data_IF_268743393745
#
_entry.id   IF_268743393745
#
_cell.length_a   1.000
_cell.length_b   1.000
_cell.length_c   1.000
_cell.angle_alpha   90.00
_cell.angle_beta   90.00
_cell.angle_gamma   90.00
#
_symmetry.space_group_name_H-M   'P 1'
#
loop_
_entity.id
_entity.type
_entity.pdbx_description
1 polymer ?
#
# COMPACT_ATOMS: atom_id res chain seq x y z
N UNK A 1 -27.33 -2.00 21.43
CA UNK A 1 -26.27 -2.62 21.20
C UNK A 1 -25.93 -3.02 20.24
N UNK A 2 -25.49 -2.21 19.00
CA UNK A 2 -24.97 -3.09 17.72
C UNK A 2 -24.04 -3.84 18.07
N UNK A 3 -24.14 -5.14 17.37
CA UNK A 3 -23.53 -6.56 17.29
C UNK A 3 -22.13 -6.20 16.27
N UNK A 4 -20.95 -6.06 16.64
CA UNK A 4 -20.01 -5.33 16.04
C UNK A 4 -19.43 -6.84 15.82
N UNK A 5 -20.11 -7.64 14.13
CA UNK A 5 -19.51 -8.47 13.57
C UNK A 5 -18.10 -7.98 12.74
N UNK A 6 -17.12 -8.80 14.01
CA UNK A 6 -15.93 -8.95 13.59
C UNK A 6 -15.79 -10.35 12.49
N UNK A 7 -15.68 -9.57 11.18
CA UNK A 7 -15.29 -11.07 9.99
C UNK A 7 -14.45 -11.56 10.47
N UNK A 8 -13.97 -12.85 10.16
CA UNK A 8 -12.75 -13.40 10.68
C UNK A 8 -11.77 -12.17 9.55
N UNK A 9 -10.64 -13.04 10.84
CA UNK A 9 -9.74 -11.66 9.65
C UNK A 9 -9.02 -13.04 8.76
N UNK A 10 -8.97 -12.29 7.98
CA UNK A 10 -8.31 -12.66 5.90
C UNK A 10 -7.71 -11.71 5.69
N UNK A 11 -6.51 -12.29 5.28
CA UNK A 11 -4.76 -11.53 5.12
C UNK A 11 -5.28 -11.32 3.84
N UNK A 12 -5.79 -11.99 2.58
CA UNK A 12 -6.29 -11.66 1.26
C UNK A 12 -7.23 -10.40 1.02
N UNK A 13 -7.93 -9.93 2.37
CA UNK A 13 -9.07 -8.75 2.23
C UNK A 13 -8.42 -7.70 3.03
N UNK A 14 -7.14 -7.87 4.03
CA UNK A 14 -6.70 -6.55 4.63
C UNK A 14 -6.10 -5.13 3.34
N UNK A 15 -6.00 -4.19 3.67
CA UNK A 15 -5.33 -3.54 2.56
C UNK A 15 -3.98 -3.06 2.47
N UNK A 16 -3.30 -4.02 3.05
CA UNK A 16 -1.96 -4.00 3.44
C UNK A 16 -1.54 -5.30 2.06
N UNK A 17 -0.06 -4.78 1.79
CA UNK A 17 0.83 -5.60 1.12
C UNK A 17 2.23 -5.09 1.34
N UNK A 18 3.33 -6.44 1.09
CA UNK A 18 4.37 -6.06 0.51
C UNK A 18 4.98 -5.53 -0.15
N UNK A 19 6.19 -4.48 0.38
CA UNK A 19 6.86 -3.25 -0.86
C UNK A 19 6.98 -4.00 -2.60
N UNK A 20 7.58 -5.54 -2.13
CA UNK A 20 7.35 -5.98 -3.63
C UNK A 20 6.15 -5.85 -4.63
N UNK A 21 5.12 -6.62 -3.89
CA UNK A 21 3.71 -6.34 -4.58
C UNK A 21 3.16 -5.00 -4.69
N UNK A 22 3.33 -4.02 -3.80
CA UNK A 22 3.09 -2.69 -4.18
C UNK A 22 3.87 -1.84 -5.45
N UNK A 23 5.14 -2.38 -5.50
CA UNK A 23 5.87 -1.67 -6.46
C UNK A 23 5.34 -2.63 -7.92
N UNK A 24 5.21 -3.83 -8.07
CA UNK A 24 4.40 -4.60 -8.99
C UNK A 24 3.18 -3.46 -9.69
N UNK A 25 1.86 -3.64 -8.52
CA UNK A 25 0.61 -2.96 -8.89
C UNK A 25 0.97 -1.42 -8.90
N UNK A 26 1.67 -0.53 -8.38
CA UNK A 26 2.28 0.75 -8.95
C UNK A 26 3.14 1.00 -9.90
N UNK A 27 3.63 -0.13 -10.73
CA UNK A 27 4.51 0.22 -11.67
C UNK A 27 6.05 1.06 -11.29
N UNK A 28 6.27 1.08 -10.17
CA UNK A 28 7.42 1.42 -9.72
C UNK A 28 8.48 0.76 -9.43
N UNK A 29 10.15 1.23 -9.46
CA UNK A 29 11.02 0.35 -8.61
C UNK A 29 11.24 0.54 -7.23
N UNK A 30 11.95 -0.43 -6.81
CA UNK A 30 11.44 -0.77 -5.33
C UNK A 30 12.74 0.53 -4.98
N UNK A 31 13.66 1.02 -4.89
CA UNK A 31 14.55 2.19 -5.03
C UNK A 31 13.39 3.32 -4.86
N UNK A 32 12.64 3.51 -5.79
CA UNK A 32 11.89 5.00 -5.76
C UNK A 32 10.78 4.40 -4.57
N UNK A 33 9.99 3.59 -4.22
CA UNK A 33 9.56 3.12 -2.44
C UNK A 33 10.37 3.95 -1.70
N UNK A 34 11.46 3.17 -1.77
CA UNK A 34 12.71 3.33 -0.80
C UNK A 34 12.87 4.82 -0.46
N UNK A 35 12.61 5.38 -1.21
CA UNK A 35 13.35 6.77 -1.68
C UNK A 35 11.78 8.08 -1.13
N UNK A 36 11.11 7.56 -0.77
CA UNK A 36 9.87 8.20 -0.58
C UNK A 36 9.21 7.63 0.98
N UNK A 37 10.06 6.83 1.68
CA UNK A 37 9.42 6.54 2.73
C UNK A 37 8.75 7.33 3.89
N UNK A 38 9.78 8.40 4.09
CA UNK A 38 9.36 9.58 4.98
C UNK A 38 7.94 10.30 4.36
N UNK A 39 7.34 10.06 3.09
CA UNK A 39 6.42 10.84 2.40
C UNK A 39 5.34 10.03 2.82
N UNK A 40 5.08 8.87 3.42
CA UNK A 40 3.88 7.94 3.97
C UNK A 40 3.51 8.36 5.01
N UNK A 41 1.88 8.51 5.10
CA UNK A 41 1.12 9.12 5.86
C UNK A 41 1.49 7.92 7.23
N UNK A 42 1.66 8.12 8.83
CA UNK A 42 1.84 7.45 9.77
C UNK A 42 0.73 6.67 9.93
N UNK A 43 1.30 5.52 10.03
CA UNK A 43 0.61 3.99 10.24
C UNK A 43 0.23 3.58 8.90
N UNK A 44 0.89 4.26 7.69
CA UNK A 44 0.15 3.65 6.21
C UNK A 44 1.21 2.73 5.75
N UNK A 45 2.72 2.70 6.55
CA UNK A 45 3.93 2.18 6.33
C UNK A 45 4.58 1.50 7.44
N UNK A 46 5.07 0.61 7.30
CA UNK A 46 5.45 0.06 8.42
C UNK A 46 7.09 -1.01 7.84
N UNK A 47 7.94 -1.07 8.20
CA UNK A 47 9.31 -1.83 8.49
C UNK A 47 8.96 -3.24 8.73
N UNK A 48 9.06 -4.28 8.39
CA UNK A 48 8.75 -5.95 8.40
C UNK A 48 10.08 -6.49 7.86
N UNK A 49 11.07 -6.91 8.91
CA UNK A 49 12.46 -7.57 8.78
C UNK A 49 13.14 -6.65 7.97
N UNK A 50 13.47 -7.27 6.24
CA UNK A 50 14.28 -6.67 5.49
C UNK A 50 13.34 -5.98 4.46
N UNK A 51 11.94 -6.08 4.63
CA UNK A 51 10.74 -5.67 3.51
C UNK A 51 10.13 -4.37 4.23
N UNK A 52 9.10 -3.92 4.00
CA UNK A 52 8.11 -2.96 4.21
C UNK A 52 7.09 -3.67 4.03
N UNK A 53 5.96 -3.49 4.98
CA UNK A 53 4.36 -3.46 4.36
C UNK A 53 3.70 -2.06 4.08
N UNK A 54 2.85 -2.16 3.36
CA UNK A 54 2.33 -0.53 3.37
C UNK A 54 1.03 -0.92 2.71
N UNK A 55 0.36 0.24 2.99
CA UNK A 55 -1.40 -0.27 2.62
C UNK A 55 -1.01 0.68 1.31
N UNK A 56 -2.67 -0.13 0.57
CA UNK A 56 -3.16 0.92 -0.39
C UNK A 56 -3.39 2.40 -1.00
N UNK A 57 -3.88 2.51 0.69
CA UNK A 57 -3.94 4.55 1.09
C UNK A 57 -3.02 4.76 1.31
N UNK A 58 -1.73 4.57 1.51
CA UNK A 58 -0.63 4.97 1.62
C UNK A 58 0.09 5.15 0.28
N UNK A 59 0.36 4.15 -0.91
CA UNK A 59 0.78 3.92 -1.69
C UNK A 59 -0.10 4.76 -2.82
N UNK A 60 -1.52 4.79 -2.72
CA UNK A 60 -2.05 6.34 -3.43
C UNK A 60 -1.84 7.52 -3.27
N UNK A 61 -1.57 7.56 -1.60
CA UNK A 61 -1.41 8.90 -0.82
C UNK A 61 0.31 9.64 -1.74
N UNK A 62 1.52 8.86 -1.64
CA UNK A 62 2.37 9.13 -2.49
C UNK A 62 2.47 8.73 -3.97
N UNK A 63 1.94 8.08 -4.38
CA UNK A 63 2.26 7.52 -6.01
C UNK A 63 0.99 7.82 -6.65
N UNK A 64 0.03 8.59 -6.17
CA UNK A 64 -1.32 8.48 -6.90
C UNK A 64 -1.78 7.25 -7.03
N UNK A 65 -3.23 7.06 -7.27
CA UNK A 65 -4.26 6.08 -7.42
C UNK A 65 -3.83 5.19 -8.68
N UNK A 66 -4.40 3.82 -8.63
CA UNK A 66 -4.02 3.28 -9.97
C UNK A 66 -4.91 3.73 -11.49
N UNK A 67 -6.23 4.00 -10.33
CA UNK A 67 -6.92 4.73 -11.97
C UNK A 67 -6.57 6.03 -12.69
N UNK A 68 -5.66 6.85 -12.28
CA UNK A 68 -4.95 7.97 -12.26
C UNK A 68 -3.64 7.49 -13.08
N UNK A 69 -3.49 6.38 -12.68
CA UNK A 69 -2.52 6.01 -13.55
C UNK A 69 -2.39 5.17 -14.98
N UNK A 70 -3.32 4.74 -15.06
CA UNK A 70 -4.36 3.50 -16.06
C UNK A 70 -4.63 4.93 -17.10
N UNK A 71 -5.41 5.77 -16.56
CA UNK A 71 -5.84 6.98 -17.45
C UNK A 71 -4.38 7.46 -18.39
N UNK A 72 -3.36 7.63 -17.65
CA UNK A 72 -2.51 8.61 -17.89
C UNK A 72 -1.76 7.22 -19.30
N UNK A 73 -2.23 6.44 -19.31
CA UNK A 73 -1.05 5.47 -20.11
C UNK A 73 -2.43 5.16 -21.28
N UNK A 74 -3.79 4.96 -21.34
CA UNK A 74 -4.09 5.31 -22.71
C UNK A 74 -4.31 6.29 -23.19
#
# INVERSE_FOLDING_TARGET
>A
MGKISLAKPDLDKLPIMGSADACKLWGIDSSTLRKRIDQFPKGTIKKMGRDWIVTKDGMAYVFGTLEERKLKRE
#
